data_IF_258526496117
#
_entry.id   IF_258526496117
#
_cell.length_a   1.000
_cell.length_b   1.000
_cell.length_c   1.000
_cell.angle_alpha   90.00
_cell.angle_beta   90.00
_cell.angle_gamma   90.00
#
_symmetry.space_group_name_H-M   'P 1'
#
loop_
_entity.id
_entity.type
_entity.pdbx_description
1 polymer ?
#
# COMPACT_ATOMS: atom_id res chain seq x y z
N UNK A 1 13.47 -21.12 -35.58
CA UNK A 1 12.68 -19.87 -35.66
C UNK A 1 11.90 -20.03 -34.69
N UNK A 2 12.19 -18.47 -33.68
CA UNK A 2 11.44 -18.55 -32.65
C UNK A 2 10.39 -17.18 -32.99
N UNK A 3 9.35 -17.97 -32.65
CA UNK A 3 7.98 -17.19 -33.10
C UNK A 3 7.76 -16.23 -32.02
N UNK A 4 7.62 -14.75 -32.50
CA UNK A 4 7.22 -13.53 -32.01
C UNK A 4 5.93 -14.23 -30.75
N UNK A 5 6.05 -13.33 -29.48
CA UNK A 5 4.84 -13.53 -28.82
C UNK A 5 4.70 -11.92 -28.62
N UNK A 6 5.56 -11.14 -29.27
CA UNK A 6 5.79 -9.51 -29.00
C UNK A 6 4.39 -8.50 -29.58
N UNK A 7 3.30 -9.22 -29.82
CA UNK A 7 2.45 -8.27 -30.99
C UNK A 7 0.77 -8.27 -29.80
N UNK A 8 0.68 -8.90 -28.74
CA UNK A 8 -0.40 -8.80 -27.71
C UNK A 8 -0.56 -8.15 -26.79
N UNK A 9 0.46 -6.55 -26.42
CA UNK A 9 0.39 -6.36 -24.68
C UNK A 9 -0.51 -5.21 -24.55
N UNK A 10 -1.50 -5.07 -25.46
CA UNK A 10 -2.96 -4.31 -25.25
C UNK A 10 -4.25 -4.90 -24.67
N UNK A 11 -4.61 -6.09 -24.74
CA UNK A 11 -5.68 -6.21 -24.89
C UNK A 11 -5.86 -6.76 -23.08
N UNK A 12 -5.04 -7.36 -22.60
CA UNK A 12 -5.09 -7.44 -21.63
C UNK A 12 -4.82 -6.18 -20.08
N UNK A 13 -4.40 -5.23 -20.71
CA UNK A 13 -4.01 -3.67 -19.87
C UNK A 13 -5.20 -3.01 -20.04
N UNK A 14 -6.09 -3.04 -21.65
CA UNK A 14 -7.07 -2.88 -21.79
C UNK A 14 -8.21 -2.93 -21.11
N UNK A 15 -8.38 -4.59 -20.74
CA UNK A 15 -9.28 -5.07 -19.61
C UNK A 15 -9.28 -4.59 -18.57
N UNK A 16 -8.16 -4.80 -18.07
CA UNK A 16 -8.12 -4.29 -16.28
C UNK A 16 -8.22 -2.58 -16.60
N UNK A 17 -8.00 -1.74 -17.25
CA UNK A 17 -8.31 -0.39 -17.68
C UNK A 17 -9.57 -0.19 -17.37
N UNK A 18 -10.41 -1.50 -18.18
CA UNK A 18 -11.94 -0.91 -18.38
C UNK A 18 -12.77 -1.53 -16.89
N UNK A 19 -12.01 -2.76 -15.63
CA UNK A 19 -12.30 -2.92 -14.53
C UNK A 19 -11.48 -1.67 -13.64
N UNK A 20 -10.81 -1.35 -13.82
CA UNK A 20 -10.07 -0.17 -13.08
C UNK A 20 -11.41 1.18 -12.94
N UNK A 21 -11.72 1.51 -14.14
CA UNK A 21 -13.28 2.42 -14.39
C UNK A 21 -14.29 1.85 -13.94
N UNK A 22 -14.88 0.62 -13.73
CA UNK A 22 -15.45 -0.07 -12.76
C UNK A 22 -15.42 -0.03 -11.44
N UNK A 23 -14.28 -0.15 -11.05
CA UNK A 23 -14.19 -0.73 -9.74
C UNK A 23 -14.13 1.27 -9.51
N UNK A 24 -13.71 2.52 -9.80
CA UNK A 24 -13.55 3.59 -9.29
C UNK A 24 -15.20 3.86 -9.55
N UNK A 25 -15.94 3.66 -10.50
CA UNK A 25 -17.59 3.90 -10.52
C UNK A 25 -18.15 3.58 -9.31
N UNK A 26 -17.87 2.26 -8.88
CA UNK A 26 -18.83 1.28 -7.56
C UNK A 26 -18.38 2.30 -6.85
N UNK A 27 -16.84 2.67 -6.35
CA UNK A 27 -16.21 2.87 -5.23
C UNK A 27 -16.69 4.48 -5.10
N UNK A 28 -16.81 5.43 -5.77
CA UNK A 28 -17.57 6.89 -6.05
C UNK A 28 -18.94 7.04 -5.47
N UNK A 29 -19.95 5.52 -5.52
CA UNK A 29 -20.93 5.50 -5.62
C UNK A 29 -21.28 4.95 -4.04
N UNK A 30 -20.18 4.13 -3.66
CA UNK A 30 -20.41 2.93 -2.41
C UNK A 30 -21.58 1.77 -3.02
N UNK A 31 -21.28 1.48 -4.42
CA UNK A 31 -21.78 0.55 -4.80
C UNK A 31 -21.11 -0.74 -4.76
N UNK A 32 -21.42 -1.76 -3.60
CA UNK A 32 -21.00 -2.96 -3.44
C UNK A 32 -21.51 -4.62 -4.73
N UNK A 33 -21.24 -5.19 -5.07
CA UNK A 33 -21.32 -5.82 -6.10
C UNK A 33 -22.43 -7.21 -5.08
N UNK A 34 -23.46 -7.17 -5.56
CA UNK A 34 -24.47 -7.96 -5.29
C UNK A 34 -23.82 -9.42 -5.43
N UNK A 35 -24.63 -10.52 -4.59
CA UNK A 35 -23.87 -11.80 -4.73
C UNK A 35 -24.50 -12.94 -5.90
N UNK A 36 -25.53 -12.16 -5.85
CA UNK A 36 -27.04 -12.67 -6.71
C UNK A 36 -27.43 -11.90 -7.52
N UNK A 37 -27.85 -12.75 -8.93
CA UNK A 37 -28.71 -11.94 -10.05
C UNK A 37 -29.71 -12.90 -10.58
N UNK A 38 -30.88 -12.01 -11.26
CA UNK A 38 -31.99 -12.78 -11.29
C UNK A 38 -32.12 -12.28 -13.11
N UNK A 39 -32.00 -12.83 -13.93
CA UNK A 39 -32.20 -12.31 -15.22
C UNK A 39 -30.86 -11.72 -15.56
N UNK A 40 -29.75 -12.20 -15.20
CA UNK A 40 -28.46 -11.30 -15.89
C UNK A 40 -28.34 -9.82 -15.04
N UNK A 41 -29.03 -9.26 -14.07
CA UNK A 41 -28.89 -8.36 -13.39
C UNK A 41 -29.07 -8.63 -12.16
N UNK A 42 -28.17 -7.88 -11.18
CA UNK A 42 -27.70 -7.65 -9.71
C UNK A 42 -28.64 -7.33 -8.98
N UNK A 43 -28.79 -8.51 -7.83
CA UNK A 43 -29.91 -8.44 -7.03
C UNK A 43 -29.51 -8.64 -5.62
N UNK A 44 -30.22 -7.92 -4.71
CA UNK A 44 -30.04 -8.79 -2.99
C UNK A 44 -30.70 -9.55 -2.83
N UNK A 45 -30.75 -10.72 -2.38
CA UNK A 45 -31.27 -12.28 -1.89
C UNK A 45 -32.24 -11.32 -0.98
N UNK A 46 -32.39 -10.24 -0.04
CA UNK A 46 -33.70 -10.31 0.56
C UNK A 46 -34.39 -9.87 -0.53
N UNK A 47 -34.08 -8.66 -1.57
CA UNK A 47 -35.04 -7.89 -2.73
C UNK A 47 -35.78 -9.59 -3.44
N UNK A 48 -34.56 -10.70 -3.99
CA UNK A 48 -35.01 -11.36 -4.55
C UNK A 48 -36.17 -12.52 -3.67
N UNK A 49 -36.28 -12.31 -2.70
CA UNK A 49 -37.02 -13.12 -2.23
C UNK A 49 -38.28 -12.26 -1.42
N UNK A 50 -38.28 -11.07 -1.02
CA UNK A 50 -39.52 -10.18 -0.99
C UNK A 50 -40.40 -10.17 -2.27
N UNK A 51 -39.79 -10.15 -3.68
CA UNK A 51 -40.57 -9.98 -4.75
C UNK A 51 -41.04 -11.15 -5.12
N UNK A 52 -40.23 -12.56 -4.69
CA UNK A 52 -40.78 -14.06 -5.56
C UNK A 52 -40.03 -13.93 -6.88
N UNK A 53 -39.04 -13.78 -7.06
CA UNK A 53 -38.04 -13.44 -8.29
C UNK A 53 -37.01 -14.49 -8.60
N UNK A 54 -36.77 -15.38 -9.98
CA UNK A 54 -35.95 -16.28 -9.53
C UNK A 54 -34.83 -15.84 -9.96
N UNK A 55 -33.43 -16.23 -9.00
CA UNK A 55 -32.47 -15.72 -8.54
C UNK A 55 -31.35 -16.67 -8.55
N UNK A 56 -29.79 -16.94 -9.12
CA UNK A 56 -29.34 -17.42 -8.86
C UNK A 56 -27.96 -17.01 -7.92
N UNK A 57 -26.94 -17.68 -7.09
CA UNK A 57 -25.36 -16.88 -6.43
C UNK A 57 -24.48 -16.86 -7.62
N UNK A 58 -23.70 -15.60 -8.00
CA UNK A 58 -22.77 -15.89 -8.66
C UNK A 58 -21.59 -15.93 -8.15
N UNK A 59 -21.86 -15.91 -6.38
CA UNK A 59 -20.60 -16.57 -6.29
C UNK A 59 -20.17 -17.78 -5.62
N UNK A 60 -18.98 -18.54 -6.20
CA UNK A 60 -18.85 -19.99 -5.54
C UNK A 60 -17.97 -19.73 -3.97
N UNK A 61 -18.41 -20.38 -3.88
CA UNK A 61 -17.52 -20.80 -2.09
C UNK A 61 -16.21 -21.31 -2.67
N UNK A 62 -15.31 -20.55 -1.58
CA UNK A 62 -13.79 -20.40 -2.34
C UNK A 62 -13.15 -20.00 -3.53
N UNK A 63 -14.15 -19.34 -4.04
CA UNK A 63 -13.17 -18.20 -5.41
C UNK A 63 -13.12 -16.81 -4.61
N UNK A 64 -11.93 -16.10 -5.39
CA UNK A 64 -11.34 -14.46 -5.19
C UNK A 64 -12.94 -14.45 -5.77
N UNK A 65 -12.77 -12.96 -4.80
CA UNK A 65 -14.14 -11.80 -4.76
C UNK A 65 -13.73 -10.60 -4.25
N UNK A 66 -13.82 -9.83 -5.42
CA UNK A 66 -13.61 -8.11 -5.03
C UNK A 66 -15.13 -7.88 -4.44
N UNK A 67 -15.08 -6.78 -3.42
CA UNK A 67 -16.07 -6.43 -2.76
C UNK A 67 -16.78 -5.59 -4.11
N UNK A 68 -16.50 -4.94 -4.87
CA UNK A 68 -17.02 -4.05 -5.85
C UNK A 68 -17.08 -4.44 -7.28
N UNK A 69 -16.22 -5.20 -7.76
CA UNK A 69 -16.22 -5.97 -9.01
C UNK A 69 -16.58 -7.54 -9.04
N UNK A 70 -16.66 -8.22 -8.17
CA UNK A 70 -17.04 -9.41 -7.74
C UNK A 70 -16.24 -10.46 -7.81
N UNK A 71 -16.32 -11.32 -9.00
CA UNK A 71 -15.21 -12.33 -9.76
C UNK A 71 -13.65 -11.65 -10.35
N UNK A 72 -14.04 -10.62 -10.70
CA UNK A 72 -12.97 -9.79 -11.32
C UNK A 72 -12.25 -9.27 -9.82
N UNK A 73 -11.09 -9.71 -9.06
CA UNK A 73 -9.73 -9.46 -8.64
C UNK A 73 -8.30 -9.00 -9.23
N UNK A 74 -8.43 -8.64 -10.79
CA UNK A 74 -7.15 -7.68 -11.44
C UNK A 74 -7.10 -6.60 -10.81
N UNK A 75 -7.69 -5.52 -9.80
CA UNK A 75 -7.62 -4.43 -9.25
C UNK A 75 -7.40 -4.95 -8.35
N UNK A 76 -7.71 -5.56 -7.40
CA UNK A 76 -7.65 -6.20 -6.16
C UNK A 76 -6.00 -6.76 -5.73
N UNK A 77 -5.66 -7.83 -6.83
CA UNK A 77 -4.39 -8.19 -6.71
C UNK A 77 -3.00 -7.36 -7.60
N UNK A 78 -3.62 -6.13 -7.83
CA UNK A 78 -2.46 -5.47 -8.58
C UNK A 78 -2.20 -4.49 -7.32
N UNK A 79 -0.72 -4.85 -6.61
CA UNK A 79 0.40 -4.35 -5.45
C UNK A 79 0.61 -3.14 -5.72
N UNK A 80 0.92 -2.66 -6.79
CA UNK A 80 1.02 -1.00 -6.74
C UNK A 80 -0.10 0.01 -7.30
N UNK A 81 -1.29 -0.69 -7.75
CA UNK A 81 -2.53 0.48 -7.62
C UNK A 81 -2.49 0.29 -6.78
N UNK A 82 -3.21 -0.93 -5.89
CA UNK A 82 -3.35 -0.69 -4.25
C UNK A 82 -2.53 0.41 -3.70
N UNK A 83 -1.16 0.45 -3.63
CA UNK A 83 -0.41 1.20 -3.01
C UNK A 83 -0.75 2.66 -3.44
N UNK A 84 -0.71 2.96 -4.57
CA UNK A 84 -1.63 4.28 -4.95
C UNK A 84 -2.73 4.52 -4.46
N UNK A 85 -4.20 3.51 -4.24
CA UNK A 85 -4.85 4.04 -3.84
C UNK A 85 -4.83 3.71 -2.15
N UNK A 86 -4.15 3.57 -1.16
CA UNK A 86 -3.51 3.99 -0.24
C UNK A 86 -3.15 5.54 0.07
N UNK A 87 -2.85 5.90 -1.06
CA UNK A 87 -2.02 7.25 -0.68
C UNK A 87 -3.30 8.42 -1.29
N UNK A 88 -4.34 8.30 -1.97
CA UNK A 88 -4.86 9.33 -2.70
C UNK A 88 -6.84 8.87 -2.55
N UNK A 89 -6.69 7.57 -1.96
CA UNK A 89 -8.02 7.35 -1.99
C UNK A 89 -8.53 6.84 -0.23
N UNK A 90 -8.82 8.02 -0.17
CA UNK A 90 -9.36 7.52 1.83
C UNK A 90 -10.18 6.46 1.80
N UNK A 91 -10.55 5.93 3.45
CA UNK A 91 -10.64 4.88 3.73
C UNK A 91 -12.72 5.31 3.90
N UNK A 92 -13.43 3.88 3.53
CA UNK A 92 -14.97 4.51 3.39
C UNK A 92 -15.63 4.81 4.28
N UNK A 93 -14.97 5.16 5.53
CA UNK A 93 -15.49 6.09 6.72
C UNK A 93 -15.18 7.26 6.63
N UNK A 94 -14.30 7.86 5.57
CA UNK A 94 -13.69 9.41 5.20
C UNK A 94 -14.92 10.22 4.78
N UNK A 95 -15.56 11.23 5.35
CA UNK A 95 -16.55 12.09 4.57
C UNK A 95 -16.16 12.47 3.34
N UNK A 96 -14.91 12.64 3.31
CA UNK A 96 -14.58 13.00 1.72
C UNK A 96 -14.32 11.85 0.91
N UNK A 97 -13.93 10.72 1.16
CA UNK A 97 -14.18 9.50 0.50
C UNK A 97 -15.15 9.44 -0.86
N UNK A 98 -15.93 9.82 -1.40
CA UNK A 98 -16.78 9.75 -2.15
C UNK A 98 -16.56 11.00 -3.31
N UNK A 99 -16.26 11.87 -3.01
CA UNK A 99 -15.13 13.21 -3.86
C UNK A 99 -14.13 13.00 -4.20
N UNK A 100 -13.38 12.25 -3.67
CA UNK A 100 -11.73 11.71 -3.84
C UNK A 100 -11.97 10.78 -5.00
N UNK A 101 -12.90 9.80 -4.40
CA UNK A 101 -13.43 8.30 -5.51
C UNK A 101 -13.55 9.23 -6.97
N UNK A 102 -14.55 9.95 -7.00
CA UNK A 102 -15.37 10.90 -7.97
C UNK A 102 -14.03 11.68 -8.44
N UNK A 103 -13.17 12.18 -7.90
CA UNK A 103 -12.18 13.18 -8.90
C UNK A 103 -11.07 12.01 -9.50
N UNK A 104 -11.24 10.79 -9.00
CA UNK A 104 -10.21 9.94 -9.56
C UNK A 104 -10.91 9.29 -10.72
N UNK A 105 -12.39 8.77 -10.74
CA UNK A 105 -13.09 8.69 -11.98
C UNK A 105 -13.00 9.62 -12.71
N UNK A 106 -13.27 10.93 -12.63
CA UNK A 106 -13.08 11.87 -13.72
C UNK A 106 -11.65 11.50 -14.35
N UNK A 107 -10.81 11.60 -13.68
CA UNK A 107 -8.91 11.31 -14.25
C UNK A 107 -9.14 10.09 -14.94
N UNK A 108 -9.64 8.54 -15.10
CA UNK A 108 -9.49 7.45 -15.35
C UNK A 108 -10.38 7.58 -16.48
N UNK A 109 -11.70 8.53 -16.87
CA UNK A 109 -12.68 8.72 -17.60
C UNK A 109 -11.77 9.36 -18.90
N UNK A 110 -11.08 10.27 -18.19
CA UNK A 110 -10.41 10.72 -19.81
C UNK A 110 -8.88 10.43 -19.99
N UNK A 111 -8.87 8.72 -19.79
CA UNK A 111 -7.89 8.33 -20.16
C UNK A 111 -7.43 7.28 -19.51
N UNK A 112 -8.21 6.03 -19.88
CA UNK A 112 -8.02 4.98 -18.59
C UNK A 112 -7.06 3.74 -18.89
N UNK A 113 -5.72 4.25 -19.77
CA UNK A 113 -4.69 3.14 -20.33
C UNK A 113 -3.68 4.08 -19.59
N UNK A 114 -3.67 5.36 -19.61
CA UNK A 114 -2.50 6.20 -19.43
C UNK A 114 -2.91 6.30 -17.99
N UNK A 115 -4.14 6.61 -17.28
CA UNK A 115 -4.33 6.35 -15.83
C UNK A 115 -3.70 5.28 -14.83
N UNK A 116 -4.52 3.57 -15.58
CA UNK A 116 -3.44 2.51 -15.15
C UNK A 116 -1.93 2.57 -14.97
N UNK A 117 -1.55 3.03 -15.95
CA UNK A 117 0.06 3.11 -16.60
C UNK A 117 0.50 4.07 -15.50
N UNK A 118 0.32 5.27 -15.18
CA UNK A 118 1.13 6.59 -14.34
C UNK A 118 0.17 6.08 -13.22
N UNK A 119 -0.77 5.51 -12.53
CA UNK A 119 -1.09 5.25 -11.28
C UNK A 119 -0.02 3.83 -10.59
N UNK A 120 0.22 3.58 -11.59
CA UNK A 120 1.21 2.16 -11.27
C UNK A 120 2.42 2.41 -10.71
N UNK A 121 3.21 3.52 -11.71
CA UNK A 121 3.76 4.25 -11.27
C UNK A 121 4.51 4.50 -9.96
N UNK A 122 3.48 5.77 -10.10
CA UNK A 122 3.59 6.25 -8.72
C UNK A 122 3.11 5.26 -7.42
N UNK A 123 1.98 4.55 -7.77
CA UNK A 123 2.02 3.12 -6.33
C UNK A 123 3.82 2.02 -6.71
N UNK A 124 4.44 2.32 -7.18
CA UNK A 124 5.69 1.57 -7.12
C UNK A 124 6.56 2.09 -6.61
N UNK A 125 6.71 3.46 -6.95
CA UNK A 125 6.83 4.60 -6.28
C UNK A 125 7.11 5.02 -4.22
N UNK A 126 5.85 4.48 -4.66
CA UNK A 126 5.26 4.60 -2.98
C UNK A 126 5.76 3.65 -2.27
N UNK A 127 5.62 2.28 -2.89
CA UNK A 127 5.92 1.33 -1.84
C UNK A 127 7.30 0.84 -1.88
N UNK A 128 8.00 1.44 -2.54
CA UNK A 128 9.90 1.86 -2.44
C UNK A 128 10.39 2.80 -1.76
N UNK A 129 9.86 4.15 -1.86
CA UNK A 129 10.06 4.93 -0.71
C UNK A 129 9.52 4.41 0.72
N UNK A 130 8.45 4.05 0.85
CA UNK A 130 8.29 3.24 2.43
C UNK A 130 9.47 1.94 2.74
N UNK A 131 9.61 0.92 1.14
CA UNK A 131 10.54 0.07 2.24
C UNK A 131 12.18 1.21 2.81
N UNK A 132 12.37 1.97 1.53
CA UNK A 132 13.24 2.64 1.96
C UNK A 132 13.60 3.24 3.55
N UNK A 133 12.41 4.32 4.05
CA UNK A 133 12.50 4.34 5.43
C UNK A 133 12.49 3.23 6.74
N UNK A 134 12.00 2.34 5.73
CA UNK A 134 11.86 1.02 7.01
C UNK A 134 13.51 0.69 7.12
N UNK A 135 14.08 0.26 6.26
CA UNK A 135 15.27 0.45 6.30
C UNK A 135 16.48 1.05 6.97
N UNK A 136 16.24 2.60 6.58
CA UNK A 136 16.71 3.73 7.09
C UNK A 136 16.51 4.14 8.90
N UNK A 137 15.46 3.34 9.24
CA UNK A 137 15.23 3.54 10.77
C UNK A 137 15.65 2.29 11.56
N UNK A 138 16.33 1.21 10.64
CA UNK A 138 17.21 0.45 11.31
C UNK A 138 18.59 0.54 11.21
N UNK A 139 18.47 1.53 10.67
CA UNK A 139 20.44 1.84 10.40
C UNK A 139 20.68 2.56 11.18
N UNK A 140 19.05 3.44 11.87
CA UNK A 140 19.77 4.94 12.83
C UNK A 140 20.08 3.82 14.00
N UNK A 141 18.87 2.91 14.37
CA UNK A 141 18.94 2.03 15.33
C UNK A 141 20.26 1.19 15.65
N UNK A 142 20.57 0.74 14.66
CA UNK A 142 22.29 0.38 14.46
C UNK A 142 23.25 1.10 14.48
N UNK A 143 23.21 2.32 14.17
CA UNK A 143 24.17 3.48 14.46
C UNK A 143 24.08 3.84 15.54
N UNK A 144 23.10 4.42 16.20
CA UNK A 144 22.70 4.44 17.68
C UNK A 144 23.07 3.49 18.50
N UNK A 145 23.48 1.85 18.33
CA UNK A 145 23.75 0.76 18.94
C UNK A 145 25.50 0.92 18.88
N UNK A 146 25.54 1.28 17.65
CA UNK A 146 27.27 1.56 17.58
C UNK A 146 27.57 3.12 18.01
N UNK A 147 27.04 3.36 19.58
CA UNK A 147 28.06 4.16 20.32
C UNK A 147 29.67 4.18 19.78
N UNK A 148 30.05 4.36 18.62
CA UNK A 148 31.29 4.60 18.56
C UNK A 148 32.01 5.25 19.40
N UNK A 149 32.88 4.18 20.12
CA UNK A 149 34.28 4.80 20.65
C UNK A 149 34.28 5.84 20.69
N UNK A 150 35.06 6.93 21.59
CA UNK A 150 35.78 8.09 21.01
C UNK A 150 36.60 7.93 20.31
N UNK A 151 36.53 8.04 18.55
CA UNK A 151 37.55 8.14 18.14
C UNK A 151 38.46 9.21 18.45
N UNK A 152 39.71 7.94 19.26
CA UNK A 152 40.98 9.06 19.70
C UNK A 152 41.47 9.58 18.24
N UNK A 153 41.15 11.05 18.42
CA UNK A 153 41.32 12.46 17.38
C UNK A 153 43.19 12.02 17.24
N UNK A 154 44.02 10.93 16.32
CA UNK A 154 45.55 11.33 15.94
C UNK A 154 45.01 12.67 15.18
N UNK A 155 45.87 13.50 16.40
CA UNK A 155 46.50 14.76 15.67
C UNK A 155 47.48 14.17 14.55
N UNK A 156 47.87 14.85 13.51
CA UNK A 156 48.85 14.52 12.98
C UNK A 156 50.58 15.18 13.24
N UNK A 157 51.36 14.87 13.65
CA UNK A 157 52.24 15.49 13.99
C UNK A 157 52.39 16.46 15.48
N UNK A 158 53.14 16.00 16.45
CA UNK A 158 54.25 17.10 17.17
C UNK A 158 53.36 17.67 17.99
N UNK A 159 53.49 17.64 19.14
CA UNK A 159 53.41 18.52 20.55
C UNK A 159 53.18 17.57 21.60
N UNK A 160 53.40 17.54 22.85
CA UNK A 160 53.48 17.26 23.91
C UNK A 160 51.94 16.67 24.48
N UNK A 161 52.04 15.78 25.61
CA UNK A 161 50.18 15.61 25.79
C UNK A 161 50.00 16.18 26.77
N UNK A 162 48.54 16.72 26.63
CA UNK A 162 48.19 17.40 27.61
C UNK A 162 47.29 16.67 28.84
N UNK A 163 48.05 16.81 30.07
CA UNK A 163 47.90 16.61 31.15
C UNK A 163 46.06 15.61 31.42
N UNK A 164 46.10 14.44 31.73
CA UNK A 164 44.92 13.37 32.13
C UNK A 164 44.10 14.27 32.72
N UNK A 165 42.71 14.49 32.78
CA UNK A 165 41.78 14.26 33.49
C UNK A 165 41.67 13.79 35.40
N UNK A 166 42.19 14.43 36.07
CA UNK A 166 41.62 13.72 37.49
C UNK A 166 40.90 12.29 37.49
N UNK A 167 40.86 10.96 37.99
CA UNK A 167 39.81 9.92 38.27
C UNK A 167 38.98 10.19 39.68
N UNK A 168 37.88 10.50 39.26
CA UNK A 168 37.49 10.34 40.72
C UNK A 168 37.26 9.55 41.75
N UNK A 169 38.02 9.56 41.96
CA UNK A 169 38.00 8.59 43.69
C UNK A 169 37.35 7.59 44.02
N UNK A 170 37.64 6.49 43.90
CA UNK A 170 36.35 4.94 44.67
C UNK A 170 36.04 5.21 46.52
N UNK A 171 34.66 4.95 46.24
CA UNK A 171 34.05 4.83 47.49
C UNK A 171 34.71 3.64 48.52
N UNK A 172 35.62 3.53 49.53
CA UNK A 172 35.68 2.18 50.41
C UNK A 172 35.61 2.65 51.24
N UNK A 173 34.44 2.16 52.08
CA UNK A 173 33.26 2.00 52.83
C UNK A 173 34.35 1.37 54.30
N UNK A 174 33.49 1.77 55.53
CA UNK A 174 33.67 1.32 56.79
C UNK A 174 33.06 1.39 57.68
N UNK A 175 32.23 0.90 58.57
CA UNK A 175 31.25 0.81 59.21
C UNK A 175 31.57 1.14 60.81
N UNK A 176 30.63 1.84 61.54
CA UNK A 176 29.99 1.80 62.95
C UNK A 176 31.20 1.52 64.16
N UNK A 177 30.60 2.28 65.38
CA UNK A 177 30.97 2.11 66.59
C UNK A 177 32.46 2.77 67.13
N UNK A 178 32.34 3.09 68.30
CA UNK A 178 31.46 3.07 69.57
C UNK A 178 31.27 4.46 70.20
#
# INVERSE_FOLDING_TARGET
>A
MTIATDLAPDIAEMAQAHSLRRYLFRRSKGLKMAEYTSGGQEVEKAFALANALPFCRIRQDGQPWDIYLGPDTSIRDDTFLQGFFTLCAPDPGDPEAPYRWQRLLKECQSNRLKALRKWRNLGAEAISRAAMQRSSRMADSEVAKTKLKPIYLRKPNGKKPLKAPVEPEKPRGRAQKA
#
